data_IF_630550408616
#
_entry.id   IF_630550408616
#
_cell.length_a   1.000
_cell.length_b   1.000
_cell.length_c   1.000
_cell.angle_alpha   90.00
_cell.angle_beta   90.00
_cell.angle_gamma   90.00
#
_symmetry.space_group_name_H-M   'P 1'
#
loop_
_entity.id
_entity.type
_entity.pdbx_description
1 polymer ?
#
# COMPACT_ATOMS: atom_id res chain seq x y z
N UNK A 1 16.77 -12.19 6.73
CA UNK A 1 16.10 -12.68 5.69
C UNK A 1 14.67 -13.91 5.75
N UNK A 2 14.81 -14.89 5.62
CA UNK A 2 13.63 -15.64 5.55
C UNK A 2 12.60 -15.22 6.63
N UNK A 3 13.03 -15.35 7.74
CA UNK A 3 11.41 -14.72 8.60
C UNK A 3 11.27 -13.50 8.30
N UNK A 4 12.03 -12.29 7.72
CA UNK A 4 11.63 -11.05 7.49
C UNK A 4 10.14 -10.97 6.15
N UNK A 5 10.49 -12.17 4.98
CA UNK A 5 9.62 -12.52 4.20
C UNK A 5 8.55 -13.02 4.95
N UNK A 6 8.45 -13.84 6.04
CA UNK A 6 7.29 -14.68 6.28
C UNK A 6 6.41 -13.57 7.33
N UNK A 7 6.90 -12.34 7.63
CA UNK A 7 6.08 -11.20 8.33
C UNK A 7 5.10 -10.43 7.14
N UNK A 8 5.43 -10.42 5.54
CA UNK A 8 4.74 -10.14 4.97
C UNK A 8 3.32 -11.37 4.53
N UNK A 9 3.53 -12.46 4.96
CA UNK A 9 2.29 -13.66 4.85
C UNK A 9 1.74 -13.57 6.21
N UNK A 10 2.18 -13.19 7.08
CA UNK A 10 1.57 -12.60 8.65
C UNK A 10 0.76 -11.77 8.83
N UNK A 11 1.13 -10.45 7.93
CA UNK A 11 0.36 -8.99 7.88
C UNK A 11 -1.15 -9.61 7.24
N UNK A 12 -0.86 -10.60 5.82
CA UNK A 12 -1.64 -11.30 5.14
C UNK A 12 -2.99 -11.84 6.00
N UNK A 13 -2.61 -13.13 7.21
CA UNK A 13 -3.55 -13.79 7.28
C UNK A 13 -3.92 -13.40 9.08
N UNK A 14 -2.51 -12.65 9.41
CA UNK A 14 -2.55 -12.43 11.19
C UNK A 14 -2.76 -11.05 11.19
N UNK A 15 -2.94 -10.00 10.62
CA UNK A 15 -2.68 -8.64 10.59
C UNK A 15 -2.35 -7.90 11.97
N UNK A 16 -3.25 -8.11 13.26
CA UNK A 16 -2.92 -7.44 14.48
C UNK A 16 -2.08 -8.23 14.98
N UNK A 17 -2.02 -9.39 15.14
CA UNK A 17 -0.23 -9.67 15.31
C UNK A 17 0.84 -9.40 15.21
N UNK A 18 0.84 -9.30 13.61
CA UNK A 18 1.53 -8.61 12.53
C UNK A 18 2.33 -7.48 12.93
N UNK A 19 1.22 -6.82 12.36
CA UNK A 19 1.63 -4.94 12.92
C UNK A 19 1.95 -4.88 14.59
N UNK A 20 1.61 -5.32 15.63
CA UNK A 20 1.57 -5.10 16.69
C UNK A 20 3.28 -5.81 16.50
N UNK A 21 3.87 -6.78 16.28
CA UNK A 21 4.87 -7.26 16.08
C UNK A 21 5.91 -6.08 15.46
N UNK A 22 5.49 -5.75 14.40
CA UNK A 22 6.02 -4.51 13.43
C UNK A 22 6.52 -3.42 14.15
N UNK A 23 5.42 -2.92 14.88
CA UNK A 23 5.21 -1.87 15.93
C UNK A 23 6.29 -1.54 17.15
N UNK A 24 6.40 -2.79 17.66
CA UNK A 24 7.27 -3.30 18.86
C UNK A 24 8.23 -3.44 18.43
N UNK A 25 9.01 -3.56 17.11
CA UNK A 25 10.34 -4.31 16.97
C UNK A 25 11.01 -3.47 15.32
N UNK A 26 10.24 -1.98 15.61
CA UNK A 26 10.50 -1.41 14.06
C UNK A 26 11.73 -1.28 13.66
N UNK A 27 12.34 -0.84 14.82
CA UNK A 27 14.42 -1.25 14.82
C UNK A 27 14.83 -2.32 13.80
N UNK A 28 14.41 -3.43 13.87
CA UNK A 28 14.67 -4.16 13.02
C UNK A 28 13.82 -4.79 11.78
N UNK A 29 12.71 -3.96 11.48
CA UNK A 29 11.90 -4.26 10.34
C UNK A 29 11.70 -2.99 9.79
N UNK A 30 12.62 -1.57 10.00
CA UNK A 30 12.33 -0.66 9.02
C UNK A 30 12.85 -1.05 8.14
N UNK A 31 14.02 -1.11 7.89
CA UNK A 31 14.79 -1.88 6.64
C UNK A 31 14.45 -2.95 5.25
N UNK A 32 14.03 -3.97 6.69
CA UNK A 32 13.03 -4.82 5.36
C UNK A 32 11.97 -4.19 4.87
N UNK A 33 11.43 -3.05 5.47
CA UNK A 33 10.18 -2.52 4.82
C UNK A 33 10.13 -1.70 3.82
N UNK A 34 11.25 -1.03 3.45
CA UNK A 34 11.51 -0.45 2.48
C UNK A 34 11.66 -1.53 1.86
N UNK A 35 12.53 -2.68 1.64
CA UNK A 35 12.41 -3.54 0.73
C UNK A 35 11.23 -3.79 -0.17
N UNK A 36 10.25 -4.10 1.33
CA UNK A 36 8.81 -4.40 0.47
C UNK A 36 8.17 -3.59 -0.50
N UNK A 37 8.58 -2.13 -0.45
CA UNK A 37 8.19 -1.33 -0.67
C UNK A 37 8.75 -0.65 -2.74
N UNK A 38 9.95 -1.29 -2.03
CA UNK A 38 10.46 -1.02 -3.78
C UNK A 38 10.43 -2.67 -4.38
N UNK A 39 10.01 -3.25 -3.67
CA UNK A 39 9.74 -4.74 -4.52
C UNK A 39 8.20 -4.51 -4.96
N UNK A 40 7.04 -3.81 -4.17
CA UNK A 40 5.71 -3.82 -4.46
C UNK A 40 6.04 -2.42 -6.07
N UNK A 41 6.81 -1.64 -6.00
CA UNK A 41 6.75 -0.68 -6.91
C UNK A 41 7.23 -1.06 -8.25
N UNK A 42 8.00 -2.14 -7.89
CA UNK A 42 9.10 -2.96 -9.20
C UNK A 42 7.87 -3.52 -9.98
N UNK A 43 6.96 -4.24 -9.22
CA UNK A 43 5.86 -5.43 -9.44
C UNK A 43 5.49 -4.17 -10.41
N UNK A 44 4.66 -3.61 -9.81
CA UNK A 44 3.72 -2.45 -10.57
C UNK A 44 4.58 -2.01 -11.85
N UNK A 45 5.82 -1.39 -11.58
CA UNK A 45 6.36 -0.95 -12.55
C UNK A 45 6.35 -1.89 -13.91
N UNK A 46 7.08 -3.05 -13.45
CA UNK A 46 7.04 -4.11 -14.57
C UNK A 46 5.62 -4.35 -15.13
N UNK A 47 5.11 -4.39 -15.11
CA UNK A 47 3.26 -4.89 -15.22
C UNK A 47 2.71 -3.82 -16.07
N UNK A 48 2.95 -2.79 -15.55
CA UNK A 48 2.58 -1.14 -16.64
C UNK A 48 3.29 -0.92 -18.28
N UNK A 49 4.11 -2.10 -18.28
CA UNK A 49 5.67 -1.39 -19.37
C UNK A 49 5.58 -2.54 -20.40
N UNK A 50 5.22 -1.91 -21.60
CA UNK A 50 5.71 -2.24 -22.68
C UNK A 50 6.24 -1.08 -23.58
N UNK A 51 6.66 0.21 -22.52
CA UNK A 51 7.26 1.38 -22.88
C UNK A 51 8.75 1.66 -22.24
N UNK A 52 9.52 2.44 -22.57
CA UNK A 52 10.35 3.25 -21.87
C UNK A 52 10.28 4.22 -20.73
N UNK A 53 8.70 4.00 -20.14
CA UNK A 53 8.76 4.84 -19.15
C UNK A 53 8.82 4.48 -17.62
N UNK A 54 9.01 2.85 -17.89
CA UNK A 54 9.18 2.35 -16.31
C UNK A 54 10.40 3.06 -15.42
N UNK A 55 11.06 3.57 -15.28
CA UNK A 55 11.46 4.47 -14.08
C UNK A 55 10.92 5.94 -13.73
N UNK A 56 10.01 6.13 -14.50
CA UNK A 56 9.07 7.50 -14.12
C UNK A 56 8.03 6.56 -12.97
N UNK A 57 7.24 5.88 -13.28
CA UNK A 57 6.43 4.93 -12.64
C UNK A 57 6.91 4.19 -11.38
N UNK A 58 8.20 3.82 -11.75
CA UNK A 58 8.65 3.30 -10.35
C UNK A 58 9.19 4.44 -9.57
N UNK A 59 9.34 5.45 -9.98
CA UNK A 59 9.75 6.70 -8.95
C UNK A 59 8.33 7.30 -8.17
N UNK A 60 7.14 7.38 -9.29
CA UNK A 60 5.87 7.85 -8.90
C UNK A 60 5.11 7.08 -7.86
N UNK A 61 5.40 5.68 -7.85
CA UNK A 61 5.04 4.44 -6.96
C UNK A 61 5.93 4.78 -5.71
N UNK A 62 7.21 5.45 -5.82
CA UNK A 62 8.09 5.18 -4.23
C UNK A 62 7.03 6.63 -3.80
N UNK A 63 7.42 7.45 -4.49
CA UNK A 63 6.81 8.31 -3.60
C UNK A 63 5.59 8.82 -3.39
N UNK A 64 4.52 8.18 -3.49
CA UNK A 64 3.47 7.99 -3.42
C UNK A 64 2.91 7.50 -2.19
N UNK A 65 3.56 6.36 -2.09
CA UNK A 65 3.89 5.89 -1.11
C UNK A 65 4.64 6.32 0.85
N UNK A 66 5.23 6.84 0.19
CA UNK A 66 6.33 7.72 0.63
C UNK A 66 5.12 8.56 1.43
N UNK A 67 4.47 9.48 0.47
CA UNK A 67 3.60 10.95 0.47
C UNK A 67 2.58 10.47 1.92
N UNK A 68 1.52 8.83 1.34
CA UNK A 68 0.71 8.23 2.04
C UNK A 68 1.13 8.37 3.29
N UNK A 69 2.41 7.32 3.84
CA UNK A 69 2.79 7.17 4.98
C UNK A 69 3.05 8.48 6.01
N UNK A 70 3.98 9.67 5.10
CA UNK A 70 3.93 10.67 5.75
C UNK A 70 2.81 11.70 6.69
N UNK A 71 1.29 11.18 5.34
CA UNK A 71 0.40 11.46 6.33
C UNK A 71 -0.29 11.41 7.20
N UNK A 72 -0.09 10.04 7.03
CA UNK A 72 -0.94 8.58 8.11
C UNK A 72 -0.37 9.36 9.70
N UNK A 73 1.22 9.44 9.20
CA UNK A 73 2.28 9.87 10.22
C UNK A 73 1.28 11.39 11.01
N UNK A 74 1.43 12.26 9.71
CA UNK A 74 0.95 13.79 10.32
C UNK A 74 -0.45 13.63 10.76
N UNK A 75 -1.25 13.13 10.35
CA UNK A 75 -3.08 13.24 10.87
C UNK A 75 -2.74 12.59 12.49
N UNK A 76 -1.79 11.12 12.37
CA UNK A 76 -1.82 10.09 13.68
C UNK A 76 -1.40 11.27 14.70
N UNK A 77 -0.45 11.94 14.62
CA UNK A 77 0.67 12.71 15.49
C UNK A 77 -0.45 13.60 15.84
N UNK A 78 -0.97 14.34 15.05
CA UNK A 78 -2.09 15.50 15.56
C UNK A 78 -3.66 14.63 16.12
N UNK A 79 -3.91 13.89 15.93
CA UNK A 79 -4.82 13.47 16.47
C UNK A 79 -4.44 12.26 18.39
N UNK A 80 -3.10 13.09 18.50
CA UNK A 80 -2.84 12.26 19.79
C UNK A 80 -2.00 10.67 19.34
N UNK A 81 -1.97 9.86 18.30
CA UNK A 81 -1.23 8.44 18.18
C UNK A 81 -0.26 9.09 18.42
N UNK A 82 0.54 7.96 17.47
CA UNK A 82 1.97 7.18 17.68
C UNK A 82 2.83 8.34 17.24
N UNK A 83 4.03 9.11 17.88
CA UNK A 83 4.95 10.26 17.43
C UNK A 83 5.97 9.29 16.90
N UNK A 84 6.54 8.22 16.99
CA UNK A 84 8.09 7.69 16.16
C UNK A 84 7.44 7.01 14.97
N UNK A 85 7.95 8.14 14.14
CA UNK A 85 7.47 7.79 12.93
C UNK A 85 8.23 6.64 11.79
N UNK A 86 9.29 6.12 12.54
CA UNK A 86 9.56 4.85 12.40
C UNK A 86 8.61 4.01 12.69
N UNK A 87 8.08 4.02 13.57
CA UNK A 87 7.30 2.92 14.20
C UNK A 87 6.24 2.95 12.81
N UNK A 88 5.36 3.89 12.49
CA UNK A 88 4.67 4.32 11.31
C UNK A 88 4.88 3.45 10.18
N UNK A 89 6.03 4.53 9.72
CA UNK A 89 6.64 4.29 8.27
C UNK A 89 7.02 2.17 8.45
N UNK A 90 7.33 1.87 9.07
CA UNK A 90 7.65 0.69 9.10
C UNK A 90 6.36 -0.16 8.90
N UNK A 91 5.34 -0.12 9.44
CA UNK A 91 3.95 -0.53 9.37
C UNK A 91 3.38 0.11 8.61
N UNK A 92 3.27 1.07 7.50
CA UNK A 92 2.40 1.20 6.63
C UNK A 92 3.22 0.60 5.41
N UNK A 93 4.52 0.46 5.36
CA UNK A 93 5.03 -0.10 4.03
C UNK A 93 5.32 -1.30 3.88
N UNK A 94 4.88 -2.01 5.38
CA UNK A 94 4.04 -3.54 5.14
C UNK A 94 2.78 -3.73 5.08
N UNK A 95 1.95 -2.90 4.87
CA UNK A 95 0.67 -2.81 4.49
C UNK A 95 0.89 -2.70 2.43
N UNK A 96 1.69 -2.20 1.92
CA UNK A 96 1.90 -1.78 0.90
C UNK A 96 2.17 -3.43 0.17
N UNK A 97 2.42 -4.74 1.20
CA UNK A 97 2.65 -5.88 0.74
C UNK A 97 1.40 -6.18 0.06
N UNK A 98 0.37 -6.19 0.36
CA UNK A 98 -1.01 -6.33 -0.44
C UNK A 98 -1.40 -5.81 -1.42
N UNK A 99 -0.22 -5.01 -2.30
CA UNK A 99 -0.06 -4.49 -3.40
C UNK A 99 -0.08 -6.04 -4.16
N UNK A 100 1.14 -6.46 -3.82
CA UNK A 100 1.41 -7.73 -4.73
C UNK A 100 0.25 -8.45 -4.99
N UNK A 101 -0.53 -9.51 -4.17
CA UNK A 101 -1.73 -10.11 -4.84
C UNK A 101 -2.26 -9.13 -5.83
N UNK A 102 -2.75 -8.19 -5.42
CA UNK A 102 -3.87 -6.84 -5.97
C UNK A 102 -3.38 -6.90 -7.96
N UNK A 103 -2.01 -6.92 -7.55
CA UNK A 103 -1.56 -6.59 -8.78
C UNK A 103 -1.22 -7.88 -9.68
N UNK A 104 -1.08 -8.71 -8.98
CA UNK A 104 -1.21 -10.26 -9.50
C UNK A 104 -2.55 -11.01 -10.23
N UNK A 105 -3.43 -10.12 -9.08
CA UNK A 105 -4.38 -10.44 -9.30
C UNK A 105 -4.94 -9.50 -10.47
N UNK A 106 -4.87 -7.94 -10.61
CA UNK A 106 -4.95 -7.44 -12.03
C UNK A 106 -4.08 -7.86 -12.97
N UNK A 107 -2.66 -8.21 -13.27
CA UNK A 107 -2.59 -9.00 -14.48
C UNK A 107 -2.96 -10.49 -14.65
N UNK A 108 -3.30 -11.08 -13.94
CA UNK A 108 -4.51 -12.23 -14.27
C UNK A 108 -5.53 -11.66 -15.07
N UNK A 109 -6.34 -10.90 -14.84
CA UNK A 109 -7.66 -10.60 -15.57
C UNK A 109 -6.99 -9.69 -16.72
N UNK A 110 -6.10 -9.39 -17.45
CA UNK A 110 -5.63 -8.70 -18.37
C UNK A 110 -5.97 -10.42 -19.58
N UNK A 111 -5.42 -11.30 -18.65
CA UNK A 111 -6.01 -12.35 -19.93
C UNK A 111 -7.03 -13.13 -19.67
N UNK A 112 -7.84 -12.87 -18.81
CA UNK A 112 -9.19 -13.89 -18.66
C UNK A 112 -10.07 -13.27 -19.90
N UNK A 113 -10.79 -13.86 -21.03
CA UNK A 113 -11.96 -13.87 -21.53
C UNK A 113 -13.36 -12.59 -21.19
N UNK A 114 -13.93 -12.19 -22.00
CA UNK A 114 -14.71 -10.65 -21.55
C UNK A 114 -15.41 -12.01 -20.40
N UNK A 115 -16.16 -12.77 -20.95
CA UNK A 115 -17.01 -13.58 -20.31
C UNK A 115 -16.74 -13.77 -18.66
N UNK A 116 -15.69 -13.78 -18.48
CA UNK A 116 -15.17 -13.74 -16.88
C UNK A 116 -14.45 -12.47 -16.20
N UNK A 117 -14.20 -11.59 -17.42
CA UNK A 117 -14.33 -10.04 -16.74
C UNK A 117 -15.23 -9.83 -15.72
N UNK A 118 -16.63 -9.81 -15.62
CA UNK A 118 -17.34 -9.98 -14.60
C UNK A 118 -17.15 -10.15 -12.91
N UNK A 119 -16.41 -11.92 -13.34
CA UNK A 119 -16.52 -12.64 -11.77
C UNK A 119 -15.00 -12.12 -11.60
N UNK A 120 -13.95 -11.14 -12.46
CA UNK A 120 -12.92 -10.68 -12.11
C UNK A 120 -12.77 -9.21 -11.69
N UNK A 121 -13.92 -8.84 -11.77
CA UNK A 121 -14.41 -7.46 -11.18
C UNK A 121 -14.73 -7.05 -9.62
N UNK A 122 -15.64 -8.52 -9.33
CA UNK A 122 -16.27 -9.05 -8.42
C UNK A 122 -14.93 -8.99 -7.43
N UNK A 123 -13.30 -9.98 -7.75
CA UNK A 123 -12.67 -10.07 -6.94
C UNK A 123 -11.98 -9.27 -6.63
N UNK A 124 -11.51 -8.11 -7.53
CA UNK A 124 -10.87 -6.94 -7.39
C UNK A 124 -11.42 -5.94 -6.39
N UNK A 125 -12.69 -5.98 -6.32
CA UNK A 125 -13.98 -5.49 -5.30
C UNK A 125 -13.38 -5.80 -3.78
N UNK A 126 -13.56 -7.13 -3.73
CA UNK A 126 -12.93 -8.22 -2.73
C UNK A 126 -11.32 -8.20 -2.46
N UNK A 127 -11.00 -7.70 -2.81
CA UNK A 127 -9.53 -7.21 -2.78
C UNK A 127 -9.02 -5.81 -2.28
N UNK A 128 -9.83 -5.36 -2.58
CA UNK A 128 -9.86 -3.53 -1.89
C UNK A 128 -10.91 -3.41 -0.85
N UNK A 129 -11.72 -4.23 -0.63
CA UNK A 129 -12.26 -3.63 0.67
C UNK A 129 -11.36 -4.79 2.01
N UNK A 130 -10.85 -6.10 1.37
CA UNK A 130 -10.01 -6.87 2.16
C UNK A 130 -8.54 -5.63 2.70
N UNK A 131 -7.99 -5.12 1.49
CA UNK A 131 -6.89 -4.12 1.73
C UNK A 131 -7.24 -2.70 2.42
N UNK A 132 -8.39 -1.99 2.86
CA UNK A 132 -8.80 -1.42 3.32
C UNK A 132 -8.95 -1.98 4.90
N UNK A 133 -9.82 -3.20 5.19
CA UNK A 133 -9.69 -3.71 6.24
C UNK A 133 -8.17 -3.93 7.01
N UNK A 134 -7.61 -4.24 6.26
CA UNK A 134 -6.08 -4.34 6.40
C UNK A 134 -5.29 -3.11 7.42
N UNK A 135 -5.55 -2.33 6.42
CA UNK A 135 -4.93 -0.54 6.55
C UNK A 135 -5.53 -0.15 7.76
N UNK A 136 -6.70 -0.22 7.89
CA UNK A 136 -7.21 0.05 9.29
C UNK A 136 -7.31 -0.24 10.27
N UNK A 137 -6.75 -2.01 10.53
CA UNK A 137 -6.22 -2.74 11.78
C UNK A 137 -4.92 -2.18 11.91
N UNK A 138 -3.82 -1.71 10.69
CA UNK A 138 -2.69 -1.42 11.13
C UNK A 138 -2.82 -0.12 11.65
N UNK A 139 -3.74 0.67 11.36
CA UNK A 139 -3.70 2.40 12.02
C UNK A 139 -3.91 2.41 13.12
N UNK A 140 -5.01 1.04 13.67
CA UNK A 140 -5.55 0.58 14.79
C UNK A 140 -4.80 0.22 16.06
N UNK A 141 -3.33 -0.39 15.18
CA UNK A 141 -2.47 -1.03 15.82
C UNK A 141 -1.38 -0.14 16.55
N UNK A 142 -1.15 0.88 15.78
CA UNK A 142 -0.25 1.32 15.41
C UNK A 142 -0.18 2.58 16.40
N UNK A 143 -1.49 3.11 16.73
CA UNK A 143 -2.15 4.55 17.17
C UNK A 143 -2.97 4.26 18.48
N UNK A 144 -3.14 3.26 18.94
CA UNK A 144 -4.45 3.17 19.85
C UNK A 144 -6.05 3.20 19.65
N UNK A 145 -6.43 3.62 18.24
CA UNK A 145 -7.47 4.35 17.92
C UNK A 145 -8.75 3.61 17.67
N UNK A 146 -9.84 4.30 17.63
CA UNK A 146 -10.83 3.43 17.61
C UNK A 146 -11.09 3.15 15.83
N UNK A 147 -11.95 2.20 15.81
CA UNK A 147 -12.02 1.54 13.87
C UNK A 147 -12.20 2.76 13.18
N UNK A 148 -13.34 3.73 13.49
CA UNK A 148 -14.00 4.48 12.89
C UNK A 148 -12.58 5.84 12.99
N UNK A 149 -12.11 6.32 13.25
CA UNK A 149 -10.85 7.35 13.73
C UNK A 149 -10.01 6.69 12.51
N UNK A 150 -9.14 5.42 12.64
CA UNK A 150 -8.51 4.26 11.67
C UNK A 150 -8.56 4.31 10.45
N UNK A 151 -10.37 4.14 10.34
CA UNK A 151 -10.12 4.23 8.95
C UNK A 151 -10.73 5.90 8.48
N UNK A 152 -11.38 6.67 8.46
CA UNK A 152 -11.28 7.94 8.42
C UNK A 152 -9.80 8.86 8.01
N UNK A 153 -9.00 8.63 8.82
CA UNK A 153 -7.36 8.52 8.80
C UNK A 153 -7.14 8.00 7.48
N UNK A 154 -7.03 6.67 7.07
CA UNK A 154 -6.72 5.94 6.26
C UNK A 154 -7.96 6.84 4.53
N UNK A 155 -8.88 6.85 4.58
CA UNK A 155 -9.78 7.48 3.56
C UNK A 155 -9.32 8.66 3.73
N UNK A 156 -8.92 9.46 4.14
CA UNK A 156 -8.12 11.05 4.04
C UNK A 156 -7.19 10.96 3.48
N UNK A 157 -6.10 10.39 3.96
CA UNK A 157 -4.94 9.41 3.06
C UNK A 157 -5.09 9.33 1.65
N UNK A 158 -5.92 8.28 1.68
CA UNK A 158 -6.52 7.67 -0.22
C UNK A 158 -6.90 8.94 -0.70
N UNK A 159 -7.29 9.70 -0.33
CA UNK A 159 -7.81 11.08 -1.13
C UNK A 159 -6.93 12.06 -1.46
N UNK A 160 -6.06 12.14 -0.46
CA UNK A 160 -4.94 13.21 -0.43
C UNK A 160 -4.28 12.29 -1.56
N UNK A 161 -4.06 11.14 -1.47
CA UNK A 161 -2.80 10.26 -2.46
C UNK A 161 -3.00 10.49 -4.02
N UNK A 162 -4.85 10.28 -3.94
CA UNK A 162 -5.44 10.70 -5.35
C UNK A 162 -5.62 12.27 -5.80
N UNK A 163 -5.49 13.30 -4.84
CA UNK A 163 -5.42 14.26 -5.78
C UNK A 163 -3.47 14.83 -5.99
N UNK A 164 -3.30 13.76 -5.55
CA UNK A 164 -2.23 14.24 -6.13
C UNK A 164 -1.21 13.71 -7.17
N UNK A 165 -1.76 11.98 -7.44
CA UNK A 165 -1.00 10.87 -8.40
C UNK A 165 -2.34 11.50 -9.69
N UNK A 166 -3.23 11.70 -9.57
CA UNK A 166 -3.99 11.95 -10.42
C UNK A 166 -3.64 13.46 -11.81
N UNK A 167 -3.04 14.54 -10.68
CA UNK A 167 -2.08 15.50 -12.13
C UNK A 167 -1.27 15.08 -12.29
N UNK A 168 -0.46 14.43 -11.98
CA UNK A 168 0.94 13.64 -12.44
C UNK A 168 0.62 12.77 -13.22
N UNK A 169 -0.21 11.94 -13.13
CA UNK A 169 -0.43 10.97 -14.29
C UNK A 169 -0.97 11.55 -15.38
N UNK A 170 -1.62 12.60 -15.66
CA UNK A 170 -2.39 13.46 -16.70
C UNK A 170 -1.18 14.56 -17.54
N UNK A 171 -0.29 14.52 -16.35
CA UNK A 171 1.07 15.70 -16.83
C UNK A 171 2.34 14.54 -17.90
N UNK A 172 1.89 13.63 -17.23
CA UNK A 172 3.60 12.55 -17.82
C UNK A 172 2.78 11.18 -18.83
N UNK A 173 1.64 11.40 -18.83
CA UNK A 173 1.01 9.76 -19.08
C UNK A 173 0.05 10.19 -20.19
N UNK A 174 -0.74 11.64 -20.42
CA UNK A 174 -1.10 11.64 -21.68
C UNK A 174 -0.73 12.54 -22.78
N UNK A 175 0.66 11.97 -23.03
CA UNK A 175 1.54 12.96 -24.25
C UNK A 175 1.38 11.00 -25.11
N UNK A 176 1.20 10.24 -24.43
CA UNK A 176 2.04 9.01 -25.03
C UNK A 176 0.90 7.98 -25.31
N UNK A 177 -0.38 9.05 -25.16
CA UNK A 177 -2.02 8.13 -25.39
C UNK A 177 -2.45 8.21 -27.25
N UNK A 178 -1.67 8.46 -27.86
CA UNK A 178 -2.02 8.69 -29.36
C UNK A 178 -1.30 7.64 -30.05
#
# INVERSE_FOLDING_TARGET
>A
MLNEFAMVFQVIIRPNQAFATLRDNHHRYFLPSIAVVLLVSAVHAGLDSATPAIAAIFGLNILGIVASAGTIYLIGKALGGNKDWRKVFTVIFYIEAIGIPLVAASFLLSFLPISLQGAAFAMLIAVLIWGIIIGTKAIKVLNGFGTAKAFGILMLSALIHLAWIIPIRLLYLWPFSF
#
